data_IF_030361727279
#
_entry.id   IF_030361727279
#
_cell.length_a   1.000
_cell.length_b   1.000
_cell.length_c   1.000
_cell.angle_alpha   90.00
_cell.angle_beta   90.00
_cell.angle_gamma   90.00
#
_symmetry.space_group_name_H-M   'P 1'
#
loop_
_entity.id
_entity.type
_entity.pdbx_description
1 polymer ?
#
# COMPACT_ATOMS: atom_id res chain seq x y z
N UNK A 1 -10.60 58.73 -15.18
CA UNK A 1 -10.55 57.75 -13.90
C UNK A 1 -10.40 56.34 -14.38
N UNK A 2 -8.81 56.12 -13.87
CA UNK A 2 -8.22 54.93 -14.11
C UNK A 2 -8.62 54.10 -12.63
N UNK A 3 -9.42 53.72 -12.45
CA UNK A 3 -9.48 52.42 -11.23
C UNK A 3 -8.73 50.82 -11.71
N UNK A 4 -8.11 50.83 -10.91
CA UNK A 4 -7.18 49.98 -10.73
C UNK A 4 -7.65 48.62 -10.52
N UNK A 5 -8.16 47.70 -10.72
CA UNK A 5 -9.36 47.03 -10.57
C UNK A 5 -7.64 45.99 -9.52
N UNK A 6 -8.57 45.85 -8.29
CA UNK A 6 -7.66 44.91 -7.01
C UNK A 6 -7.91 43.57 -7.78
N UNK A 7 -6.33 42.78 -7.74
CA UNK A 7 -6.27 41.12 -8.46
C UNK A 7 -6.35 41.20 -6.71
N UNK A 8 -7.51 40.23 -6.66
CA UNK A 8 -7.70 39.65 -5.43
C UNK A 8 -7.16 38.20 -4.98
N UNK A 9 -6.39 38.22 -4.21
CA UNK A 9 -5.36 36.97 -4.02
C UNK A 9 -6.28 36.16 -3.09
N UNK A 10 -5.90 34.75 -3.81
CA UNK A 10 -6.48 33.74 -3.86
C UNK A 10 -6.32 33.39 -2.12
N UNK A 11 -6.86 32.94 -1.48
CA UNK A 11 -6.49 32.64 0.15
C UNK A 11 -5.67 31.65 -0.07
N UNK A 12 -4.73 31.76 0.74
CA UNK A 12 -3.55 30.69 1.26
C UNK A 12 -4.07 29.15 1.73
N UNK A 13 -5.20 29.02 2.42
CA UNK A 13 -6.17 28.28 2.70
C UNK A 13 -6.66 27.48 1.92
N UNK A 14 -7.36 28.18 0.39
CA UNK A 14 -8.25 27.49 -0.72
C UNK A 14 -6.52 27.05 -1.51
N UNK A 15 -5.22 27.12 -1.51
CA UNK A 15 -4.53 26.52 -2.19
C UNK A 15 -3.74 25.05 -1.40
N UNK A 16 -3.89 24.96 0.15
CA UNK A 16 -3.16 24.46 0.61
C UNK A 16 -4.22 22.97 0.72
N UNK A 17 -5.46 23.49 1.11
CA UNK A 17 -6.61 22.57 0.43
C UNK A 17 -6.54 21.37 -0.60
N UNK A 18 -6.38 22.19 -1.46
CA UNK A 18 -6.34 21.54 -3.10
C UNK A 18 -5.21 21.02 -3.78
N UNK A 19 -3.85 21.65 -2.94
CA UNK A 19 -2.85 20.36 -2.69
C UNK A 19 -2.78 19.19 -2.44
N UNK A 20 -3.53 19.59 -0.92
CA UNK A 20 -4.15 18.29 -0.17
C UNK A 20 -4.64 17.27 -0.79
N UNK A 21 -5.62 17.87 -1.57
CA UNK A 21 -6.80 17.12 -2.54
C UNK A 21 -6.18 15.98 -3.57
N UNK A 22 -4.85 16.78 -4.24
CA UNK A 22 -3.94 16.59 -5.66
C UNK A 22 -3.36 15.71 -5.06
N UNK A 23 -2.47 15.51 -4.12
CA UNK A 23 -1.59 14.93 -3.24
C UNK A 23 -2.13 13.78 -2.81
N UNK A 24 -3.53 13.33 -2.30
CA UNK A 24 -4.43 12.26 -2.08
C UNK A 24 -4.81 11.25 -3.62
N UNK A 25 -4.57 12.38 -4.60
CA UNK A 25 -5.75 11.57 -5.59
C UNK A 25 -4.04 11.31 -6.63
N UNK A 26 -2.96 11.59 -6.35
CA UNK A 26 -2.23 11.10 -6.89
C UNK A 26 -1.58 9.47 -6.14
N UNK A 27 -1.69 9.65 -4.50
CA UNK A 27 -2.02 8.71 -3.83
C UNK A 27 -3.04 7.30 -4.36
N UNK A 28 -3.82 7.85 -4.63
CA UNK A 28 -4.80 6.78 -4.94
C UNK A 28 -4.54 6.25 -6.10
N UNK A 29 -4.07 6.51 -7.38
CA UNK A 29 -3.11 6.14 -8.52
C UNK A 29 -2.46 5.05 -7.91
N UNK A 30 -1.33 5.41 -6.80
CA UNK A 30 -0.79 4.43 -6.46
C UNK A 30 -1.16 3.00 -5.57
N UNK A 31 -2.26 3.75 -5.10
CA UNK A 31 -3.06 2.21 -4.08
C UNK A 31 -3.48 1.32 -5.25
N UNK A 32 -3.98 1.85 -6.19
CA UNK A 32 -4.47 1.17 -7.56
C UNK A 32 -3.68 0.07 -8.26
N UNK A 33 -2.51 0.76 -8.61
CA UNK A 33 -1.37 0.11 -9.02
C UNK A 33 -0.24 -1.03 -8.10
N UNK A 34 -0.58 -0.45 -6.79
CA UNK A 34 -0.15 -1.60 -5.74
C UNK A 34 -0.93 -2.54 -5.26
N UNK A 35 -2.67 -2.43 -5.47
CA UNK A 35 -3.29 -3.21 -5.07
C UNK A 35 -3.45 -4.29 -6.11
N UNK A 36 -3.52 -3.83 -7.31
CA UNK A 36 -3.25 -4.60 -8.68
C UNK A 36 -2.35 -5.84 -8.82
N UNK A 37 -1.04 -4.92 -9.07
CA UNK A 37 0.40 -6.04 -8.43
C UNK A 37 0.70 -7.14 -7.51
N UNK A 38 -0.09 -6.75 -6.19
CA UNK A 38 -0.04 -7.49 -4.92
C UNK A 38 -1.16 -8.71 -4.98
N UNK A 39 -2.04 -8.41 -6.16
CA UNK A 39 -3.51 -9.40 -6.02
C UNK A 39 -3.06 -10.21 -6.81
N UNK A 40 -1.71 -10.45 -7.81
CA UNK A 40 -0.92 -11.30 -8.25
C UNK A 40 -0.53 -12.09 -7.76
N UNK A 41 0.34 -11.82 -6.56
CA UNK A 41 0.49 -12.99 -5.95
C UNK A 41 0.12 -14.23 -5.02
N UNK A 42 -1.98 -14.07 -4.67
CA UNK A 42 -2.57 -15.19 -5.09
C UNK A 42 -2.45 -15.95 -6.24
N UNK A 43 -2.23 -16.76 -5.85
CA UNK A 43 -1.50 -18.29 -7.62
C UNK A 43 -3.15 -18.60 -8.18
N UNK A 44 -4.13 -17.72 -7.64
CA UNK A 44 -5.50 -17.91 -8.85
C UNK A 44 -5.29 -17.27 -10.23
N UNK A 45 -4.67 -16.25 -10.73
CA UNK A 45 -4.65 -15.55 -11.30
C UNK A 45 -3.34 -14.95 -11.65
N UNK A 46 -2.48 -16.06 -12.60
CA UNK A 46 -1.22 -15.15 -12.84
C UNK A 46 -0.18 -16.31 -12.53
N UNK A 47 -0.38 -17.33 -14.02
CA UNK A 47 1.06 -18.51 -13.66
C UNK A 47 2.23 -18.64 -12.92
N UNK A 48 1.39 -19.15 -11.48
CA UNK A 48 2.73 -19.47 -10.57
C UNK A 48 3.19 -18.42 -10.14
N UNK A 49 2.61 -16.78 -9.84
CA UNK A 49 3.83 -16.03 -9.08
C UNK A 49 4.51 -15.89 -10.44
N UNK A 50 5.01 -15.61 -11.38
CA UNK A 50 5.69 -15.35 -12.60
C UNK A 50 5.21 -13.83 -12.75
N UNK A 51 3.76 -13.22 -12.54
CA UNK A 51 3.16 -12.38 -13.31
C UNK A 51 3.41 -11.27 -11.77
N UNK A 52 3.57 -11.51 -10.52
CA UNK A 52 3.83 -11.00 -9.56
C UNK A 52 5.11 -10.82 -10.24
N UNK A 53 6.32 -11.66 -9.85
CA UNK A 53 7.74 -11.23 -9.67
C UNK A 53 7.94 -10.22 -11.17
N UNK A 54 7.47 -10.48 -12.04
CA UNK A 54 7.37 -10.45 -12.95
C UNK A 54 7.72 -8.36 -13.05
N UNK A 55 6.10 -8.26 -12.79
CA UNK A 55 5.76 -7.05 -12.74
C UNK A 55 6.70 -6.01 -11.47
N UNK A 56 7.17 -7.11 -10.40
CA UNK A 56 7.71 -6.11 -9.33
C UNK A 56 9.29 -5.74 -10.07
N UNK A 57 9.79 -6.88 -10.43
CA UNK A 57 10.99 -6.69 -11.65
C UNK A 57 10.84 -5.12 -11.98
N UNK A 58 9.95 -5.32 -12.85
CA UNK A 58 9.56 -4.21 -13.68
C UNK A 58 9.51 -2.52 -12.86
N UNK A 59 9.22 -3.10 -12.15
CA UNK A 59 8.64 -1.70 -11.03
C UNK A 59 10.25 -1.19 -10.37
N UNK A 60 11.18 -1.97 -10.17
CA UNK A 60 12.45 -2.03 -9.42
C UNK A 60 13.30 -1.28 -10.29
N UNK A 61 13.36 -1.65 -12.06
CA UNK A 61 14.32 -1.91 -12.93
C UNK A 61 13.67 -0.43 -13.51
N UNK A 62 12.99 0.47 -12.96
CA UNK A 62 13.20 1.84 -13.72
C UNK A 62 13.75 2.50 -13.56
N UNK A 63 13.58 3.28 -14.45
CA UNK A 63 15.13 4.55 -14.81
C UNK A 63 14.68 5.93 -13.73
N UNK A 64 15.68 5.89 -12.45
CA UNK A 64 15.12 7.04 -11.45
C UNK A 64 14.98 6.61 -10.83
N UNK A 65 14.15 5.49 -10.36
CA UNK A 65 13.08 5.01 -9.47
C UNK A 65 13.46 5.89 -8.32
N UNK A 66 14.67 5.98 -7.36
CA UNK A 66 14.25 6.56 -6.28
C UNK A 66 13.86 8.22 -6.43
N UNK A 67 14.40 8.55 -7.70
CA UNK A 67 13.66 10.22 -8.20
C UNK A 67 12.06 10.13 -8.21
N UNK A 68 11.44 8.63 -8.29
CA UNK A 68 10.15 8.57 -9.30
C UNK A 68 9.52 8.15 -7.63
N UNK A 69 10.52 7.39 -6.47
CA UNK A 69 9.81 7.21 -5.52
C UNK A 69 9.72 8.27 -4.40
N UNK A 70 10.07 9.56 -4.54
CA UNK A 70 10.08 10.62 -3.68
C UNK A 70 9.50 11.47 -4.16
N UNK A 71 9.32 11.97 -5.57
CA UNK A 71 8.37 12.62 -6.02
C UNK A 71 7.29 12.51 -6.11
N UNK A 72 6.38 11.17 -6.70
CA UNK A 72 5.35 10.33 -6.64
C UNK A 72 4.65 10.09 -5.55
N UNK A 73 5.87 9.61 -4.45
CA UNK A 73 4.83 8.58 -3.09
C UNK A 73 5.52 9.24 -2.38
N UNK A 74 6.82 9.87 -1.88
CA UNK A 74 7.12 10.48 -0.22
C UNK A 74 6.84 11.18 -0.31
N UNK A 75 7.13 12.79 -1.33
CA UNK A 75 6.37 13.86 -1.07
C UNK A 75 4.67 14.25 -0.96
N UNK A 76 4.12 12.80 -1.71
CA UNK A 76 2.72 13.22 -1.97
C UNK A 76 2.11 12.90 -0.33
N UNK A 77 2.49 11.69 -0.55
CA UNK A 77 2.17 10.88 0.88
C UNK A 77 2.43 11.33 2.73
N UNK A 78 3.45 12.26 2.90
CA UNK A 78 3.81 13.36 3.62
C UNK A 78 3.12 14.05 3.78
N UNK A 79 2.89 15.17 2.91
CA UNK A 79 1.71 16.39 2.43
C UNK A 79 0.44 15.73 2.34
N UNK A 80 0.12 15.03 2.25
CA UNK A 80 -1.54 14.34 2.02
C UNK A 80 -1.56 13.98 3.83
N UNK A 81 -0.67 13.43 4.22
CA UNK A 81 -1.15 12.48 5.69
C UNK A 81 -1.02 13.90 6.57
N UNK A 82 0.20 14.63 6.56
CA UNK A 82 0.65 15.65 7.96
C UNK A 82 -0.98 16.38 8.02
N UNK A 83 -1.35 17.56 6.87
CA UNK A 83 -2.84 18.20 6.06
C UNK A 83 -3.42 17.54 6.71
N UNK A 84 -3.65 15.95 6.48
CA UNK A 84 -5.21 15.49 6.57
C UNK A 84 -4.97 14.68 8.03
N UNK A 85 -4.53 14.92 8.23
CA UNK A 85 -4.63 14.69 10.29
C UNK A 85 -4.71 15.94 10.63
N UNK A 86 -4.07 17.51 10.38
CA UNK A 86 -4.32 18.13 10.93
C UNK A 86 -6.12 18.60 11.05
N UNK A 87 -6.25 18.62 9.36
CA UNK A 87 -7.80 18.58 9.27
C UNK A 87 -8.83 17.22 10.30
N UNK A 88 -8.51 16.69 10.24
CA UNK A 88 -9.40 15.22 11.32
C UNK A 88 -9.11 15.57 12.52
N UNK A 89 -8.00 16.70 13.47
CA UNK A 89 -8.11 17.36 14.74
C UNK A 89 -8.83 18.49 14.59
N UNK A 90 -9.27 19.11 13.60
CA UNK A 90 -10.62 20.08 13.59
C UNK A 90 -11.82 19.61 13.15
N UNK A 91 -11.72 18.24 12.96
CA UNK A 91 -13.00 17.48 12.70
C UNK A 91 -14.37 18.01 13.38
N UNK A 92 -15.55 17.86 13.48
CA UNK A 92 -16.80 17.76 14.39
C UNK A 92 -17.54 16.72 13.50
N UNK A 93 -18.19 15.54 14.96
CA UNK A 93 -18.83 14.77 14.23
C UNK A 93 -20.35 15.03 14.64
N UNK A 94 -21.42 14.48 13.52
CA UNK A 94 -22.98 15.15 14.14
C UNK A 94 -24.04 13.93 13.38
N UNK A 95 -22.86 12.61 13.13
CA UNK A 95 -24.10 11.38 12.52
C UNK A 95 -24.08 10.44 13.50
N UNK A 96 -23.73 10.84 14.72
CA UNK A 96 -24.22 10.55 16.17
C UNK A 96 -24.11 11.14 17.17
N UNK A 97 -25.44 11.26 17.81
CA UNK A 97 -25.75 12.29 18.62
C UNK A 97 -26.53 11.40 19.95
N UNK A 98 -26.32 11.46 21.40
CA UNK A 98 -26.49 10.70 22.65
C UNK A 98 -27.52 11.68 23.25
N UNK A 99 -27.48 13.19 22.73
CA UNK A 99 -28.29 14.55 23.25
C UNK A 99 -29.61 15.16 22.64
N UNK A 100 -30.91 14.87 23.43
CA UNK A 100 -31.78 15.79 22.71
C UNK A 100 -31.69 17.24 22.74
N UNK A 101 -30.57 18.11 22.58
CA UNK A 101 -30.31 19.58 21.94
C UNK A 101 -29.83 19.66 21.16
N UNK A 102 -28.49 18.45 20.51
CA UNK A 102 -28.18 18.53 19.69
C UNK A 102 -28.64 16.84 18.50
N UNK A 103 -29.40 17.51 17.37
CA UNK A 103 -29.85 16.42 17.01
C UNK A 103 -28.71 15.79 15.90
N UNK A 104 -28.66 14.58 16.00
CA UNK A 104 -27.90 14.09 15.05
C UNK A 104 -28.20 13.88 13.36
N UNK A 105 -27.52 14.05 12.52
CA UNK A 105 -27.62 13.99 11.25
C UNK A 105 -27.17 12.99 10.27
N UNK A 106 -28.03 11.76 10.92
CA UNK A 106 -27.63 10.22 10.21
C UNK A 106 -27.62 10.14 8.77
N UNK A 107 -27.30 11.07 7.75
CA UNK A 107 -27.32 11.17 6.30
C UNK A 107 -25.86 10.37 6.10
N UNK A 108 -26.14 9.35 4.78
CA UNK A 108 -25.37 8.69 4.08
C UNK A 108 -23.74 9.42 4.01
N UNK A 109 -24.12 11.17 3.78
CA UNK A 109 -22.87 11.97 3.90
C UNK A 109 -22.27 12.47 4.78
N UNK A 110 -22.63 12.50 6.05
CA UNK A 110 -22.12 12.82 7.14
C UNK A 110 -21.40 11.45 7.80
N UNK A 111 -22.14 9.87 7.47
CA UNK A 111 -21.36 9.30 7.73
C UNK A 111 -20.39 9.12 7.07
N UNK A 112 -20.22 9.84 5.64
CA UNK A 112 -18.87 9.31 4.38
C UNK A 112 -17.88 10.31 5.49
N UNK A 113 -17.93 11.25 5.88
CA UNK A 113 -17.28 12.25 6.08
C UNK A 113 -16.63 11.64 7.46
N UNK A 114 -17.61 11.32 8.51
CA UNK A 114 -16.85 10.68 9.46
C UNK A 114 -16.14 9.47 9.26
N UNK A 115 -16.56 8.55 8.37
CA UNK A 115 -15.24 7.37 8.15
C UNK A 115 -13.95 7.83 7.25
N UNK A 116 -14.37 8.98 6.63
CA UNK A 116 -13.06 9.49 5.92
C UNK A 116 -11.93 9.76 7.07
N UNK A 117 -12.45 10.27 8.28
CA UNK A 117 -11.44 10.79 9.53
C UNK A 117 -11.34 9.25 10.05
N UNK A 118 -12.28 8.29 10.60
CA UNK A 118 -11.78 7.22 11.32
C UNK A 118 -10.72 6.40 10.29
N UNK A 119 -10.59 6.50 8.62
CA UNK A 119 -10.10 5.40 8.12
C UNK A 119 -8.84 6.32 7.82
N UNK A 120 -8.76 7.40 7.90
CA UNK A 120 -7.06 8.42 8.29
C UNK A 120 -6.31 8.04 9.11
N UNK A 121 -7.00 7.91 10.61
CA UNK A 121 -6.74 7.44 11.74
C UNK A 121 -5.79 6.13 11.74
N UNK A 122 -7.00 5.31 11.33
CA UNK A 122 -6.45 3.84 10.52
C UNK A 122 -5.30 3.63 9.85
N UNK A 123 -4.83 4.51 8.59
CA UNK A 123 -4.57 4.44 7.39
C UNK A 123 -3.14 5.22 7.84
N UNK A 124 -3.15 6.07 9.14
CA UNK A 124 -1.46 6.96 9.32
C UNK A 124 -0.77 5.26 10.34
N UNK A 125 -1.38 4.59 11.41
CA UNK A 125 -1.18 4.06 12.04
C UNK A 125 -0.41 2.83 11.12
N UNK A 126 -1.53 2.29 9.97
CA UNK A 126 -1.11 1.03 9.23
C UNK A 126 -0.59 1.18 8.12
N UNK A 127 -0.27 2.62 7.52
CA UNK A 127 0.57 2.76 6.85
C UNK A 127 2.46 2.78 7.44
N UNK A 128 2.04 3.54 8.29
CA UNK A 128 3.87 3.42 9.17
C UNK A 128 4.02 1.83 9.83
N UNK A 129 3.20 1.28 10.12
CA UNK A 129 3.35 -0.25 10.47
C UNK A 129 3.88 -0.82 8.79
N UNK A 130 3.48 -1.18 7.83
CA UNK A 130 3.42 -1.45 6.19
C UNK A 130 4.76 -1.19 5.99
N UNK A 131 5.11 0.20 5.91
CA UNK A 131 6.07 0.39 5.28
C UNK A 131 7.41 0.23 6.19
N UNK A 132 7.12 0.21 7.55
CA UNK A 132 8.63 0.04 8.51
C UNK A 132 8.43 -1.30 8.21
N UNK A 133 7.65 -2.09 8.22
CA UNK A 133 7.55 -3.88 7.91
C UNK A 133 8.55 -4.30 6.42
N UNK A 134 7.34 -3.73 5.40
CA UNK A 134 8.24 -4.51 3.91
C UNK A 134 9.28 -3.56 3.79
N UNK A 135 9.26 -2.64 4.30
CA UNK A 135 10.75 -1.45 3.50
C UNK A 135 12.07 -1.35 4.35
N UNK A 136 11.84 -1.91 5.55
CA UNK A 136 13.31 -1.47 6.06
C UNK A 136 13.46 -3.08 7.21
N UNK A 137 12.39 -3.55 7.23
CA UNK A 137 12.20 -5.03 8.13
C UNK A 137 12.81 -6.44 7.23
N UNK A 138 11.67 -6.58 6.34
CA UNK A 138 11.51 -7.88 5.34
C UNK A 138 11.98 -7.53 4.45
N UNK A 139 12.59 -6.03 3.53
CA UNK A 139 13.81 -5.63 2.51
C UNK A 139 14.31 -6.86 2.08
N UNK A 140 14.49 -7.44 1.05
CA UNK A 140 15.11 -7.97 0.32
C UNK A 140 16.99 -7.51 0.08
N UNK A 141 17.60 -8.30 0.58
CA UNK A 141 19.27 -7.63 0.72
C UNK A 141 19.99 -7.95 -0.50
N UNK A 142 20.12 -7.26 -1.09
CA UNK A 142 20.99 -7.19 -2.25
C UNK A 142 22.80 -7.55 -1.82
N UNK A 143 23.41 -8.33 -2.89
CA UNK A 143 24.52 -8.92 -2.95
C UNK A 143 25.35 -8.55 -4.35
N UNK A 144 26.11 -8.23 -4.59
CA UNK A 144 27.30 -8.49 -5.54
C UNK A 144 28.20 -8.92 -5.73
N UNK A 145 27.82 -10.71 -6.72
CA UNK A 145 29.08 -11.27 -7.05
C UNK A 145 29.72 -11.29 -8.22
N UNK A 146 30.78 -10.81 -8.16
CA UNK A 146 31.51 -10.42 -9.51
C UNK A 146 30.44 -9.67 -10.55
N UNK A 147 29.64 -9.62 -11.49
CA UNK A 147 28.94 -9.04 -12.56
C UNK A 147 27.43 -8.82 -11.77
N UNK A 148 26.99 -10.23 -11.39
CA UNK A 148 25.70 -10.54 -10.97
C UNK A 148 24.99 -10.36 -9.54
N UNK A 149 24.44 -9.05 -9.74
CA UNK A 149 23.57 -9.55 -8.39
C UNK A 149 22.29 -10.02 -7.75
N UNK A 150 22.93 -10.90 -6.81
CA UNK A 150 21.58 -11.67 -6.26
C UNK A 150 20.93 -10.87 -4.65
N UNK A 151 19.65 -11.49 -4.50
CA UNK A 151 18.67 -10.88 -3.04
C UNK A 151 18.61 -12.05 -2.31
N UNK A 152 18.72 -11.49 -1.44
CA UNK A 152 18.24 -12.57 -0.22
C UNK A 152 17.26 -12.18 0.90
N UNK A 153 16.30 -13.23 1.30
CA UNK A 153 15.63 -12.46 2.95
C UNK A 153 15.54 -14.33 3.59
N UNK A 154 14.90 -13.54 4.84
CA UNK A 154 15.33 -14.69 5.77
C UNK A 154 13.70 -15.02 5.93
N UNK A 155 13.37 -16.41 5.77
CA UNK A 155 11.94 -17.31 5.83
C UNK A 155 11.88 -17.97 6.43
N UNK A 156 10.22 -18.24 7.37
CA UNK A 156 10.41 -19.29 8.38
C UNK A 156 9.74 -20.68 7.31
N UNK A 157 10.47 -21.39 8.18
CA UNK A 157 10.21 -22.74 6.92
C UNK A 157 8.67 -23.42 7.17
N UNK A 158 7.89 -23.74 5.73
CA UNK A 158 6.79 -24.29 5.66
C UNK A 158 6.29 -25.42 4.89
N UNK A 159 5.26 -26.23 4.64
CA UNK A 159 5.07 -27.22 3.80
C UNK A 159 5.22 -26.58 2.29
N UNK A 160 4.47 -25.26 1.87
CA UNK A 160 4.55 -25.01 0.74
C UNK A 160 5.89 -24.47 0.08
N UNK A 161 6.90 -23.67 1.50
CA UNK A 161 7.91 -22.83 0.65
C UNK A 161 9.05 -23.64 -0.29
N UNK A 162 8.89 -24.82 0.29
CA UNK A 162 10.25 -25.70 -0.75
C UNK A 162 9.64 -25.65 -2.06
N UNK A 163 8.18 -25.73 -2.32
CA UNK A 163 7.80 -26.07 -3.99
C UNK A 163 7.79 -24.74 -4.38
N UNK A 164 7.51 -23.81 -3.76
CA UNK A 164 6.96 -22.83 -4.16
C UNK A 164 8.61 -21.82 -4.46
N UNK A 165 9.78 -22.34 -3.85
CA UNK A 165 10.74 -21.78 -3.96
C UNK A 165 11.48 -22.18 -5.66
N UNK A 166 10.97 -23.40 -5.46
CA UNK A 166 11.37 -24.44 -6.56
C UNK A 166 10.93 -23.84 -7.56
N UNK A 167 9.78 -23.45 -7.93
CA UNK A 167 9.15 -23.12 -9.16
C UNK A 167 9.77 -21.76 -9.31
N UNK A 168 10.03 -20.68 -8.38
CA UNK A 168 10.58 -19.34 -8.84
C UNK A 168 11.95 -19.35 -8.86
N UNK A 169 12.52 -20.58 -9.36
CA UNK A 169 14.59 -20.78 -8.73
C UNK A 169 15.05 -19.91 -7.79
N UNK A 170 14.26 -20.02 -6.47
CA UNK A 170 14.83 -20.18 -5.47
C UNK A 170 15.60 -20.85 -4.81
N UNK A 171 16.97 -20.30 -4.21
CA UNK A 171 17.49 -21.53 -3.60
C UNK A 171 17.89 -21.38 -1.81
N UNK A 172 16.88 -21.99 -0.99
CA UNK A 172 16.86 -21.93 0.35
C UNK A 172 18.21 -22.55 0.89
N UNK A 173 18.68 -21.82 1.85
CA UNK A 173 19.78 -22.38 2.84
C UNK A 173 19.23 -22.62 3.87
N UNK A 174 19.33 -23.98 4.84
CA UNK A 174 19.90 -23.99 6.51
C UNK A 174 20.69 -23.32 7.09
N UNK A 175 20.66 -23.47 7.68
CA UNK A 175 21.88 -22.57 9.24
C UNK A 175 23.05 -23.70 9.12
N UNK A 176 22.97 -24.95 8.63
CA UNK A 176 24.12 -26.07 8.58
C UNK A 176 24.09 -25.85 7.09
N UNK A 177 24.17 -25.23 5.92
CA UNK A 177 24.19 -25.40 4.80
C UNK A 177 24.94 -23.93 4.74
N UNK A 178 24.93 -23.12 5.47
CA UNK A 178 25.15 -21.36 5.34
C UNK A 178 26.40 -21.75 6.23
N UNK A 179 26.77 -22.56 7.12
CA UNK A 179 28.12 -22.75 7.50
C UNK A 179 28.81 -23.14 6.85
N UNK A 180 28.09 -24.29 6.00
CA UNK A 180 29.61 -25.20 5.20
C UNK A 180 29.69 -24.36 3.77
N UNK A 181 28.98 -23.34 3.48
CA UNK A 181 29.43 -22.78 2.46
C UNK A 181 30.36 -21.86 2.19
N UNK A 182 30.65 -21.60 1.00
CA UNK A 182 32.02 -20.72 0.99
C UNK A 182 31.43 -19.33 1.69
N UNK A 183 32.47 -18.54 2.66
CA UNK A 183 31.88 -17.44 3.39
C UNK A 183 31.52 -16.26 1.86
N UNK A 184 32.30 -16.25 0.44
CA UNK A 184 31.77 -15.33 -0.37
C UNK A 184 30.34 -15.49 -1.03
N UNK A 185 29.89 -16.51 -0.56
CA UNK A 185 28.05 -16.64 -1.00
C UNK A 185 27.50 -15.97 0.15
N UNK A 186 27.66 -15.52 1.33
CA UNK A 186 27.05 -14.97 2.43
C UNK A 186 27.97 -14.11 3.01
N UNK A 187 29.16 -13.41 1.98
CA UNK A 187 29.97 -12.01 2.70
C UNK A 187 29.38 -10.69 2.96
N UNK A 188 28.16 -10.55 2.40
CA UNK A 188 27.12 -9.16 3.34
C UNK A 188 26.45 -10.14 3.86
N UNK A 189 26.10 -11.13 4.58
CA UNK A 189 25.31 -11.36 5.57
C UNK A 189 25.33 -11.50 7.17
N UNK A 190 26.92 -11.17 7.50
CA UNK A 190 27.49 -11.72 8.36
C UNK A 190 26.94 -11.61 9.85
N UNK A 191 26.55 -10.75 9.90
CA UNK A 191 25.23 -10.43 11.55
C UNK A 191 24.22 -11.63 11.41
N UNK A 192 23.95 -11.92 10.26
CA UNK A 192 22.15 -12.59 9.82
C UNK A 192 22.61 -14.01 10.58
N UNK A 193 22.12 -14.25 12.18
CA UNK A 193 22.26 -15.41 12.62
C UNK A 193 20.47 -16.10 12.25
N UNK A 194 20.47 -17.55 11.72
CA UNK A 194 19.09 -17.95 11.56
C UNK A 194 18.49 -18.31 12.78
N UNK A 195 17.16 -17.94 12.98
CA UNK A 195 16.54 -18.44 14.03
C UNK A 195 16.21 -20.00 13.71
N UNK A 196 15.78 -20.55 15.23
CA UNK A 196 15.23 -21.88 14.89
C UNK A 196 13.80 -22.15 14.14
N UNK A 197 14.07 -22.68 12.46
CA UNK A 197 12.78 -23.19 11.80
C UNK A 197 12.92 -21.99 10.36
N UNK A 198 14.42 -21.26 10.84
CA UNK A 198 14.41 -20.24 9.68
C UNK A 198 15.61 -20.69 8.27
N UNK A 199 14.85 -19.92 7.70
CA UNK A 199 15.87 -20.23 5.96
C UNK A 199 16.39 -19.18 5.26
N UNK A 200 17.47 -19.48 4.28
CA UNK A 200 17.86 -17.91 3.80
C UNK A 200 17.04 -18.49 2.42
N UNK A 201 16.45 -17.69 2.06
CA UNK A 201 16.00 -17.54 0.68
C UNK A 201 17.62 -17.10 -0.27
N UNK A 202 17.84 -17.23 -1.37
CA UNK A 202 18.51 -16.09 -2.61
C UNK A 202 18.19 -16.39 -3.73
N UNK A 203 18.02 -15.73 -4.47
CA UNK A 203 17.74 -15.49 -5.57
C UNK A 203 18.17 -14.52 -6.81
N UNK A 204 18.57 -14.25 -8.04
CA UNK A 204 18.98 -13.22 -8.76
C UNK A 204 17.66 -12.54 -9.07
N UNK A 205 16.74 -13.32 -8.68
CA UNK A 205 15.46 -12.14 -9.10
C UNK A 205 14.56 -11.53 -7.36
N UNK A 206 14.86 -10.24 -7.82
CA UNK A 206 14.28 -9.38 -6.31
C UNK A 206 12.89 -9.81 -6.36
N UNK A 207 11.98 -10.14 -7.45
CA UNK A 207 10.58 -9.89 -7.19
C UNK A 207 10.23 -11.36 -6.84
N UNK A 208 11.30 -12.39 -7.01
CA UNK A 208 10.81 -13.74 -6.65
C UNK A 208 11.11 -13.53 -5.00
N UNK A 209 12.27 -12.76 -4.30
CA UNK A 209 11.95 -13.24 -3.09
C UNK A 209 11.16 -11.98 -2.30
N UNK A 210 10.65 -11.11 -2.95
CA UNK A 210 9.65 -10.32 -2.75
C UNK A 210 8.29 -11.41 -2.65
N UNK A 211 7.87 -11.81 -3.43
CA UNK A 211 6.76 -12.67 -3.95
C UNK A 211 6.74 -13.67 -1.88
N UNK A 212 7.91 -14.21 -1.99
CA UNK A 212 8.14 -15.08 -0.70
C UNK A 212 7.53 -14.61 0.48
N UNK A 213 8.46 -12.98 0.64
CA UNK A 213 7.87 -12.26 1.65
C UNK A 213 6.75 -11.69 2.04
N UNK A 214 5.79 -11.57 0.37
CA UNK A 214 4.90 -11.03 0.83
C UNK A 214 3.71 -12.67 1.31
N UNK A 215 4.17 -13.45 0.97
CA UNK A 215 3.37 -14.96 1.48
C UNK A 215 3.80 -15.02 2.66
N UNK A 216 4.62 -15.45 3.35
CA UNK A 216 5.02 -15.28 4.70
C UNK A 216 4.23 -14.20 5.71
N UNK A 217 4.33 -13.01 5.39
CA UNK A 217 3.44 -11.97 5.63
C UNK A 217 1.83 -12.42 6.34
N UNK A 218 1.69 -13.21 4.98
CA UNK A 218 -0.15 -13.82 4.78
C UNK A 218 -0.31 -15.07 5.45
N UNK A 219 0.89 -15.96 6.10
CA UNK A 219 0.78 -16.90 6.75
C UNK A 219 -0.31 -17.32 7.87
N UNK A 220 0.40 -15.78 9.06
CA UNK A 220 -0.42 -15.15 10.54
C UNK A 220 -1.74 -15.04 10.24
N UNK A 221 -2.98 -15.58 10.44
CA UNK A 221 -4.27 -15.19 10.83
C UNK A 221 -4.29 -13.89 11.42
N UNK A 222 -3.83 -13.05 12.32
CA UNK A 222 -3.72 -12.20 12.69
C UNK A 222 -3.39 -10.71 12.04
N UNK A 223 -2.34 -11.11 11.31
CA UNK A 223 -2.11 -10.42 9.82
C UNK A 223 -3.13 -10.45 8.87
N UNK A 224 -3.31 -11.66 8.58
CA UNK A 224 -4.61 -11.36 7.33
C UNK A 224 -5.82 -10.81 7.91
N UNK A 225 -5.89 -10.35 8.88
CA UNK A 225 -7.27 -9.58 9.07
C UNK A 225 -6.57 -8.31 9.98
N UNK A 226 -5.84 -7.64 9.95
CA UNK A 226 -5.06 -6.86 10.44
C UNK A 226 -5.34 -5.61 9.26
N UNK A 227 -4.74 -6.66 8.33
CA UNK A 227 -4.22 -6.11 6.90
C UNK A 227 -5.80 -5.96 5.91
N UNK A 228 -6.82 -6.77 6.39
CA UNK A 228 -8.14 -6.85 5.77
C UNK A 228 -8.77 -5.35 6.28
N UNK A 229 -8.41 -5.05 7.49
CA UNK A 229 -8.82 -3.76 7.83
C UNK A 229 -8.26 -2.44 7.53
N UNK A 230 -6.88 -2.75 7.41
CA UNK A 230 -6.19 -1.67 6.44
C UNK A 230 -7.05 -1.51 5.26
N UNK A 231 -7.09 -2.50 4.50
CA UNK A 231 -7.02 -2.66 2.84
C UNK A 231 -8.54 -1.84 2.72
N UNK A 232 -9.79 -2.22 3.82
CA UNK A 232 -10.87 -1.89 3.39
C UNK A 232 -11.13 0.07 4.17
N UNK A 233 -9.98 0.23 5.13
CA UNK A 233 -10.02 1.73 5.42
C UNK A 233 -9.56 2.23 3.99
N UNK A 234 -8.35 1.69 3.45
CA UNK A 234 -7.54 2.45 2.30
C UNK A 234 -8.45 2.79 1.31
N UNK A 235 -9.16 2.04 0.54
CA UNK A 235 -9.85 1.33 -0.54
C UNK A 235 -11.16 2.38 0.08
N UNK A 236 -11.66 2.93 1.04
CA UNK A 236 -12.79 3.42 1.37
C UNK A 236 -12.38 4.72 1.55
N UNK A 237 -10.87 5.38 1.96
CA UNK A 237 -10.69 6.28 2.21
C UNK A 237 -10.28 6.88 0.52
N UNK A 238 -9.56 6.04 0.07
CA UNK A 238 -9.37 7.06 -1.63
C UNK A 238 -10.50 7.35 -2.41
N UNK A 239 -11.28 5.90 -2.62
CA UNK A 239 -12.56 5.83 -3.52
C UNK A 239 -13.53 7.54 -2.95
N UNK A 240 -14.11 7.37 -1.83
CA UNK A 240 -14.83 8.54 -0.67
C UNK A 240 -13.63 10.25 -1.46
N UNK A 241 -12.70 9.84 -0.73
CA UNK A 241 -11.46 11.03 -1.56
C UNK A 241 -11.87 10.84 -3.18
N UNK A 242 -11.82 10.23 -4.29
CA UNK A 242 -11.79 10.50 -5.88
C UNK A 242 -13.41 11.06 -6.28
N UNK A 243 -14.42 10.95 -5.09
CA UNK A 243 -15.65 11.39 -5.29
C UNK A 243 -15.68 13.16 -4.90
N UNK A 244 -15.11 13.48 -4.00
CA UNK A 244 -14.62 14.28 -3.45
C UNK A 244 -14.21 15.52 -4.33
N UNK A 245 -12.87 14.78 -4.75
CA UNK A 245 -12.07 15.16 -5.36
C UNK A 245 -12.51 15.50 -7.12
N UNK A 246 -13.41 14.85 -7.75
CA UNK A 246 -14.15 14.80 -9.07
C UNK A 246 -15.29 16.06 -8.81
N UNK A 247 -15.86 16.32 -7.40
CA UNK A 247 -16.68 17.29 -7.45
C UNK A 247 -15.92 18.46 -6.89
N UNK A 248 -14.93 18.89 -6.20
CA UNK A 248 -14.39 19.86 -5.50
C UNK A 248 -13.58 20.82 -6.84
N UNK A 249 -13.07 19.92 -7.83
CA UNK A 249 -12.28 20.28 -8.84
C UNK A 249 -13.10 20.11 -9.91
N UNK A 250 -14.44 20.68 -9.85
CA UNK A 250 -15.13 21.07 -10.92
C UNK A 250 -15.18 20.24 -11.92
N UNK A 251 -14.58 18.73 -12.09
CA UNK A 251 -14.84 17.56 -13.28
C UNK A 251 -16.32 17.12 -13.52
N UNK A 252 -16.98 17.31 -12.13
CA UNK A 252 -18.18 16.85 -11.67
C UNK A 252 -19.39 18.29 -11.22
N UNK A 253 -20.20 19.26 -12.04
CA UNK A 253 -20.76 19.94 -11.47
C UNK A 253 -22.53 20.06 -11.26
N UNK A 254 -22.99 19.37 -12.03
CA UNK A 254 -24.47 18.82 -11.78
C UNK A 254 -24.76 17.80 -10.79
N UNK A 255 -25.70 18.43 -9.82
CA UNK A 255 -25.95 17.51 -9.12
C UNK A 255 -26.89 16.26 -9.43
N UNK A 256 -26.94 16.02 -9.97
CA UNK A 256 -27.43 14.71 -10.96
C UNK A 256 -25.84 13.88 -11.23
N UNK A 257 -25.30 14.20 -12.33
CA UNK A 257 -23.93 13.34 -12.31
C UNK A 257 -23.11 13.31 -10.76
N UNK A 258 -22.83 13.97 -9.88
CA UNK A 258 -22.32 13.73 -8.60
C UNK A 258 -22.97 12.78 -7.56
N UNK A 259 -24.42 12.90 -7.99
CA UNK A 259 -25.21 11.48 -7.68
C UNK A 259 -25.11 10.10 -8.15
N UNK A 260 -24.94 10.67 -9.44
CA UNK A 260 -24.88 9.14 -10.16
C UNK A 260 -23.05 8.19 -10.28
N UNK A 261 -22.14 9.17 -9.97
CA UNK A 261 -20.74 9.14 -9.96
C UNK A 261 -20.21 8.45 -8.42
N UNK A 262 -21.56 8.42 -7.71
CA UNK A 262 -20.77 7.45 -6.32
C UNK A 262 -21.09 6.30 -6.58
N UNK A 263 -21.83 5.52 -7.55
CA UNK A 263 -22.21 4.16 -8.21
C UNK A 263 -20.79 3.61 -8.94
N UNK A 264 -20.02 4.35 -9.87
CA UNK A 264 -19.02 4.31 -10.53
C UNK A 264 -17.79 4.11 -9.64
N UNK A 265 -17.91 5.09 -8.78
CA UNK A 265 -16.90 5.04 -7.26
C UNK A 265 -16.80 3.90 -6.52
N UNK A 266 -18.25 3.32 -5.99
CA UNK A 266 -18.48 2.48 -5.56
C UNK A 266 -18.41 0.77 -6.44
N UNK A 267 -18.25 0.97 -7.40
CA UNK A 267 -17.66 -0.34 -8.23
C UNK A 267 -16.36 -0.71 -8.41
N UNK A 268 -16.11 0.94 -8.50
CA UNK A 268 -14.73 0.47 -8.39
C UNK A 268 -13.79 0.03 -6.65
N UNK A 269 -14.23 0.86 -6.13
CA UNK A 269 -14.00 0.24 -4.86
C UNK A 269 -14.38 -0.82 -4.53
N UNK A 270 -15.22 -1.67 -5.23
CA UNK A 270 -15.37 -3.02 -4.98
C UNK A 270 -14.68 -4.30 -5.93
N UNK A 271 -14.20 -3.45 -6.27
CA UNK A 271 -13.15 -4.09 -7.54
C UNK A 271 -12.11 -3.95 -6.96
N UNK A 272 -11.39 -2.80 -6.03
CA UNK A 272 -10.22 -2.64 -5.60
C UNK A 272 -10.59 -3.56 -3.88
N UNK A 273 -11.37 -3.63 -3.44
CA UNK A 273 -11.69 -4.71 -2.51
C UNK A 273 -10.96 -6.07 -2.73
N UNK A 274 -12.09 -6.57 -3.80
CA UNK A 274 -11.48 -7.94 -4.41
C UNK A 274 -10.70 -7.92 -4.53
N UNK A 275 -9.52 -7.61 -4.85
CA UNK A 275 -8.31 -7.90 -5.77
C UNK A 275 -7.40 -7.38 -3.97
N UNK A 276 -7.69 -6.47 -3.58
CA UNK A 276 -6.96 -6.54 -1.81
C UNK A 276 -7.23 -7.76 -1.40
N UNK A 277 -8.09 -8.27 -0.63
CA UNK A 277 -8.82 -9.16 -0.63
C UNK A 277 -8.06 -10.52 -0.72
N UNK A 278 -8.46 -10.73 -2.28
CA UNK A 278 -7.89 -11.61 -2.37
C UNK A 278 -6.24 -11.98 -2.58
N UNK A 279 -5.65 -10.89 -2.25
CA UNK A 279 -3.79 -10.72 -2.21
C UNK A 279 -3.81 -11.28 -0.76
N UNK A 280 -4.67 -10.92 0.19
CA UNK A 280 -4.29 -11.62 2.01
C UNK A 280 -4.85 -12.78 1.69
N UNK A 281 -6.00 -13.43 1.79
CA UNK A 281 -6.82 -14.36 1.99
C UNK A 281 -6.46 -15.68 0.87
N UNK A 282 -6.54 -14.97 -0.77
CA UNK A 282 -5.81 -15.82 -1.73
C UNK A 282 -4.22 -16.14 -1.12
N UNK A 283 -3.49 -15.77 -0.67
CA UNK A 283 -2.60 -15.98 -0.02
C UNK A 283 -2.79 -16.88 1.28
N UNK A 284 -2.98 -16.68 2.14
CA UNK A 284 -3.40 -17.52 3.31
C UNK A 284 -3.88 -18.79 3.10
N UNK A 285 -4.36 -19.08 2.09
CA UNK A 285 -5.54 -20.34 1.78
C UNK A 285 -4.29 -21.00 0.93
N UNK A 286 -3.76 -20.58 0.70
CA UNK A 286 -2.29 -21.26 -0.55
C UNK A 286 -1.19 -21.52 0.20
N UNK A 287 -1.19 -21.04 1.56
CA UNK A 287 -0.23 -20.91 2.39
C UNK A 287 0.25 -22.63 3.32
#
# INVERSE_FOLDING_TARGET
MSGSVAISKVPSAFIWRRLHSLMGFSFLLFLIEHLFTNSQAALFFGGGGTWFVSSVNFLRDLPYLHVIEVALLGIPIAYHGVLGLLYTFGGTYNNLSFSRIHPALSTTRNWAYSFQRWTAWILFVGIVLHVVQMRFLDYPYKYIEGSKAYYYCKLKTDPELEKTAAQLGVTLYNDHEIRRAPASLFAGLHSRTLDKGEVMARSPSFGAIELLNVRQAFQSVVMAILYTVFVLAAVFHGFNGLWTFLITWGLILSRKAQSQSVYVCYGFLFLLLFLGLMSIWGTFILS
#
